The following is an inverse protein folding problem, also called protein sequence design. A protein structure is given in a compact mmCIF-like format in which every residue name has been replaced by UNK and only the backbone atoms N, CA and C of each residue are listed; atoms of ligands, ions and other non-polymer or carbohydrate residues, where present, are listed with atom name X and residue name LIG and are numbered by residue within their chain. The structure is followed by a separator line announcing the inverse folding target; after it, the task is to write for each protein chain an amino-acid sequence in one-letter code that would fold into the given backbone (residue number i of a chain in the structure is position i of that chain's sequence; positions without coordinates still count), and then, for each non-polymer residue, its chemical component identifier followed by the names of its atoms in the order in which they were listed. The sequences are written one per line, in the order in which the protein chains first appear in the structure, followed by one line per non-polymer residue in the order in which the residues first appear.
data_IF_281876751230
#
_entry.id   IF_281876751230
#
_cell.length_a   1.000
_cell.length_b   1.000
_cell.length_c   1.000
_cell.angle_alpha   90.00
_cell.angle_beta   90.00
_cell.angle_gamma   90.00
#
_symmetry.space_group_name_H-M   'P 1'
#
loop_
_entity.id
_entity.type
_entity.pdbx_description
1 polymer ?
#
# COMPACT_ATOMS: atom_id res chain seq x y z
N UNK A 1 -19.18 -10.43 19.49
CA UNK A 1 -20.04 -9.63 19.93
C UNK A 1 -19.69 -8.29 20.02
N UNK A 2 -19.69 -7.21 18.89
CA UNK A 2 -19.38 -5.81 18.47
C UNK A 2 -20.03 -4.62 19.52
N UNK A 3 -19.67 -4.38 20.38
CA UNK A 3 -20.59 -3.39 21.32
C UNK A 3 -20.62 -1.76 20.33
N UNK A 4 -19.47 -1.39 19.64
CA UNK A 4 -19.11 -0.37 18.80
C UNK A 4 -18.47 -0.24 17.65
N UNK A 5 -18.32 0.50 16.74
CA UNK A 5 -18.07 0.48 15.69
C UNK A 5 -17.95 2.22 15.26
N UNK A 6 -16.86 2.86 15.29
CA UNK A 6 -16.68 3.80 15.52
C UNK A 6 -15.76 4.31 14.22
N UNK A 7 -15.70 5.22 13.49
CA UNK A 7 -15.09 6.00 11.91
C UNK A 7 -14.58 7.47 12.57
N UNK A 8 -13.08 7.77 12.49
CA UNK A 8 -12.56 8.95 12.89
C UNK A 8 -11.83 9.27 11.71
N UNK A 9 -12.07 10.82 10.81
CA UNK A 9 -11.47 10.99 10.21
C UNK A 9 -10.26 11.89 10.77
N UNK A 10 -8.95 12.13 10.00
CA UNK A 10 -7.76 12.41 10.90
C UNK A 10 -6.91 12.90 9.64
N UNK A 11 -7.05 14.40 9.06
CA UNK A 11 -5.83 15.07 9.07
C UNK A 11 -4.38 15.45 9.27
N UNK A 12 -3.63 15.01 8.32
CA UNK A 12 -2.55 15.02 9.04
C UNK A 12 -1.75 15.78 8.10
N UNK A 13 -0.49 17.00 7.91
CA UNK A 13 0.40 17.40 6.86
C UNK A 13 1.04 16.58 6.68
N UNK A 14 1.79 16.63 5.34
CA UNK A 14 2.35 16.20 4.94
C UNK A 14 3.49 16.92 4.97
N UNK A 15 5.52 15.94 5.57
CA UNK A 15 6.36 17.00 5.62
C UNK A 15 6.80 17.53 4.40
N UNK A 16 6.49 17.35 2.86
CA UNK A 16 6.41 18.13 1.44
C UNK A 16 5.06 17.94 1.08
N UNK A 17 4.77 18.61 0.15
CA UNK A 17 4.06 18.25 -1.08
C UNK A 17 4.43 17.36 -1.95
N UNK A 18 3.87 16.02 -2.03
CA UNK A 18 3.36 14.70 -2.47
C UNK A 18 3.08 15.03 -3.85
N UNK A 19 3.52 15.26 -4.83
CA UNK A 19 3.24 14.98 -6.42
C UNK A 19 3.30 13.78 -7.15
N UNK A 20 1.87 13.66 -7.00
CA UNK A 20 1.67 11.98 -8.00
C UNK A 20 1.32 12.70 -9.54
N UNK A 21 1.06 11.70 -10.69
CA UNK A 21 0.68 12.21 -11.79
C UNK A 21 -1.65 12.61 -11.43
N UNK A 22 -1.83 12.08 -10.75
CA UNK A 22 -3.13 11.97 -10.29
C UNK A 22 -3.68 13.35 -9.42
N UNK A 23 -2.67 13.68 -8.15
CA UNK A 23 -2.79 14.32 -7.34
C UNK A 23 -1.62 15.36 -6.75
N UNK A 24 -1.91 16.49 -5.96
CA UNK A 24 -0.98 16.83 -5.36
C UNK A 24 -1.09 16.96 -3.95
N UNK A 25 -0.54 15.86 -3.09
CA UNK A 25 -0.57 15.78 -1.58
C UNK A 25 -0.20 16.68 -0.78
N UNK A 26 -0.72 17.49 0.01
CA UNK A 26 0.12 18.28 1.19
C UNK A 26 -0.86 18.12 2.77
N UNK A 27 -1.50 17.35 2.80
CA UNK A 27 -2.14 16.67 4.05
C UNK A 27 -2.93 15.35 3.19
N UNK A 28 -2.52 14.28 4.38
CA UNK A 28 -3.04 13.19 4.25
C UNK A 28 -4.41 12.75 5.20
N UNK A 29 -5.45 12.32 4.77
CA UNK A 29 -6.43 11.95 5.69
C UNK A 29 -6.62 10.34 5.96
N UNK A 30 -6.43 10.13 7.02
CA UNK A 30 -6.84 8.84 7.33
C UNK A 30 -8.36 8.44 7.71
N UNK A 31 -8.81 7.26 7.34
CA UNK A 31 -10.25 6.95 8.19
C UNK A 31 -9.30 5.90 9.07
N UNK A 32 -9.61 6.05 10.58
CA UNK A 32 -9.33 5.31 11.36
C UNK A 32 -10.47 4.22 11.95
N UNK A 33 -10.31 2.99 11.91
CA UNK A 33 -11.42 2.56 12.01
C UNK A 33 -11.71 2.22 13.63
N UNK A 34 -12.21 2.06 14.97
CA UNK A 34 -12.14 1.18 15.71
C UNK A 34 -13.17 0.41 16.46
N UNK A 35 -13.21 -0.67 16.36
CA UNK A 35 -13.70 -1.43 17.05
C UNK A 35 -13.94 -1.58 18.37
N UNK A 36 -14.84 -1.34 19.01
CA UNK A 36 -15.07 -2.28 20.88
C UNK A 36 -15.72 -3.40 21.08
N UNK A 37 -15.21 -4.59 21.06
CA UNK A 37 -15.92 -6.01 21.26
C UNK A 37 -16.61 -5.85 22.71
N UNK A 38 -17.60 -6.77 23.23
CA UNK A 38 -17.98 -6.74 24.25
C UNK A 38 -17.55 -7.32 25.70
N UNK A 39 -16.06 -7.88 25.59
CA UNK A 39 -15.00 -8.14 26.57
C UNK A 39 -14.38 -6.89 26.36
N UNK A 40 -14.24 -5.77 25.91
CA UNK A 40 -13.41 -4.69 26.33
C UNK A 40 -12.36 -4.79 25.28
N UNK A 41 -12.04 -5.77 24.48
CA UNK A 41 -10.85 -5.71 23.42
C UNK A 41 -11.02 -4.54 22.30
N UNK A 42 -10.46 -3.97 21.99
CA UNK A 42 -10.43 -2.85 21.14
C UNK A 42 -9.70 -3.41 20.09
N UNK A 43 -10.03 -3.23 18.47
CA UNK A 43 -9.68 -3.64 17.33
C UNK A 43 -9.13 -2.27 16.59
N UNK A 44 -7.95 -2.05 15.80
CA UNK A 44 -7.68 -0.76 15.32
C UNK A 44 -7.83 -1.06 13.64
N UNK A 45 -7.81 -0.65 13.02
CA UNK A 45 -7.72 -0.66 11.32
C UNK A 45 -8.15 0.41 10.50
N UNK A 46 -7.39 1.24 9.34
CA UNK A 46 -7.18 1.68 8.67
C UNK A 46 -7.94 1.81 7.47
N UNK A 47 -8.28 2.89 6.53
CA UNK A 47 -8.89 2.87 4.84
C UNK A 47 -8.19 4.48 4.83
N UNK A 48 -7.18 4.27 4.02
CA UNK A 48 -6.17 5.42 3.28
C UNK A 48 -6.33 5.71 1.90
N UNK A 49 -6.71 6.84 1.29
CA UNK A 49 -6.54 7.01 0.02
C UNK A 49 -5.87 8.02 -0.56
N UNK A 50 -5.62 7.86 -1.53
CA UNK A 50 -4.47 8.91 -1.91
C UNK A 50 -5.49 10.38 -3.08
N UNK A 51 -5.36 11.43 -2.61
CA UNK A 51 -6.07 12.99 -3.24
C UNK A 51 -7.69 12.35 -2.74
N UNK A 52 -8.44 12.01 -2.06
CA UNK A 52 -9.62 11.61 -2.31
C UNK A 52 -10.24 10.97 -3.47
N UNK A 53 -10.91 10.84 -4.50
CA UNK A 53 -11.39 10.40 -5.44
C UNK A 53 -10.39 10.54 -6.51
N UNK A 54 -9.27 10.96 -6.64
CA UNK A 54 -7.90 11.06 -7.77
C UNK A 54 -7.81 9.63 -7.84
N UNK A 55 -7.12 8.74 -7.19
CA UNK A 55 -6.38 7.42 -7.07
C UNK A 55 -7.50 6.23 -7.36
N UNK A 56 -8.37 6.48 -6.50
CA UNK A 56 -9.60 5.71 -6.38
C UNK A 56 -11.29 5.63 -6.27
N UNK A 57 -12.37 4.60 -6.30
CA UNK A 57 -13.64 5.32 -6.28
C UNK A 57 -14.18 5.45 -5.00
N UNK A 58 -12.82 5.73 -3.69
CA UNK A 58 -13.38 5.42 -2.20
C UNK A 58 -12.82 6.77 -1.60
N UNK A 59 -13.44 7.76 -0.93
CA UNK A 59 -12.97 8.78 -0.63
C UNK A 59 -13.13 8.68 0.74
N UNK A 60 -12.16 9.44 1.81
CA UNK A 60 -12.26 9.36 3.31
C UNK A 60 -13.74 9.21 3.79
N UNK A 61 -14.39 10.23 3.03
CA UNK A 61 -15.51 10.39 3.23
C UNK A 61 -16.73 9.38 3.28
N UNK A 62 -16.41 8.83 2.04
CA UNK A 62 -17.34 8.14 1.74
C UNK A 62 -17.14 6.81 2.23
N UNK A 63 -16.08 6.21 2.47
CA UNK A 63 -15.28 5.18 3.58
C UNK A 63 -16.44 5.66 4.73
N UNK A 64 -16.11 6.55 5.23
CA UNK A 64 -16.79 6.96 6.69
C UNK A 64 -18.45 7.06 6.45
N UNK A 65 -19.07 7.57 6.25
CA UNK A 65 -20.36 7.21 5.58
C UNK A 65 -21.13 5.67 4.84
N UNK A 66 -20.21 5.18 4.76
CA UNK A 66 -20.75 3.89 3.97
C UNK A 66 -19.94 2.68 5.41
N UNK A 67 -19.51 2.41 6.30
CA UNK A 67 -19.02 2.00 7.62
C UNK A 67 -19.96 2.36 8.68
N UNK A 68 -20.60 3.69 8.72
CA UNK A 68 -21.49 4.30 9.58
C UNK A 68 -23.04 3.73 9.45
N UNK A 69 -23.08 3.84 8.30
CA UNK A 69 -24.19 3.33 7.66
C UNK A 69 -24.86 1.85 7.54
N UNK A 70 -23.87 1.16 6.47
CA UNK A 70 -24.03 -0.32 6.07
C UNK A 70 -22.82 -1.08 6.78
N UNK A 71 -21.95 -0.67 7.58
CA UNK A 71 -21.14 -1.50 8.00
C UNK A 71 -21.53 -2.11 9.81
N UNK A 72 -21.32 -0.81 10.10
CA UNK A 72 -21.62 -1.29 11.45
C UNK A 72 -22.94 -1.35 12.03
N UNK A 73 -24.56 -1.01 11.32
CA UNK A 73 -25.53 -1.93 12.02
C UNK A 73 -25.31 -3.08 11.56
N UNK A 74 -24.68 -3.71 9.74
CA UNK A 74 -24.57 -4.93 10.12
C UNK A 74 -23.47 -5.81 11.14
N UNK A 75 -22.79 -5.58 11.58
CA UNK A 75 -21.60 -5.81 12.56
C UNK A 75 -22.13 -5.79 14.00
N UNK A 76 -23.45 -4.74 14.44
CA UNK A 76 -24.22 -4.84 15.41
C UNK A 76 -25.18 -5.88 15.53
N UNK A 77 -25.92 -6.36 14.42
CA UNK A 77 -26.45 -7.56 13.84
C UNK A 77 -25.64 -9.34 14.13
N UNK A 78 -24.43 -8.92 14.09
CA UNK A 78 -24.01 -10.59 14.37
C UNK A 78 -23.46 -11.11 15.82
N UNK A 79 -24.06 -12.29 16.11
CA UNK A 79 -23.61 -12.59 17.52
C UNK A 79 -22.41 -13.32 17.68
N UNK A 80 -22.53 -14.81 17.24
CA UNK A 80 -21.94 -15.81 17.18
C UNK A 80 -20.77 -16.06 16.25
N UNK A 81 -20.78 -15.09 14.78
CA UNK A 81 -19.71 -15.31 13.97
C UNK A 81 -18.73 -15.00 14.12
N UNK A 82 -18.09 -16.24 13.96
CA UNK A 82 -16.44 -15.92 13.24
C UNK A 82 -16.17 -14.52 12.59
N UNK A 83 -14.83 -14.24 12.38
CA UNK A 83 -13.99 -13.46 11.16
C UNK A 83 -14.21 -13.85 9.98
N UNK A 84 -14.26 -14.97 9.39
CA UNK A 84 -14.57 -15.29 7.95
C UNK A 84 -16.24 -15.47 7.95
N UNK A 85 -16.75 -15.86 8.65
CA UNK A 85 -17.98 -15.93 8.22
C UNK A 85 -18.76 -14.25 8.17
N UNK A 86 -18.19 -13.39 9.06
CA UNK A 86 -18.32 -11.96 9.01
C UNK A 86 -17.72 -11.17 7.76
N UNK A 87 -16.68 -11.81 7.84
CA UNK A 87 -16.17 -11.51 6.09
C UNK A 87 -17.09 -11.72 4.73
N UNK A 88 -17.59 -13.09 5.05
CA UNK A 88 -18.29 -13.68 3.67
C UNK A 88 -19.48 -12.51 3.91
N UNK A 89 -20.38 -12.39 5.08
CA UNK A 89 -21.70 -11.85 5.13
C UNK A 89 -20.74 -10.10 4.62
N UNK A 90 -20.40 -9.62 4.76
CA UNK A 90 -19.80 -8.31 4.31
C UNK A 90 -19.57 -7.93 2.85
N UNK A 91 -18.84 -9.43 2.67
CA UNK A 91 -18.67 -9.69 0.93
C UNK A 91 -20.37 -9.71 0.03
N UNK A 92 -21.34 -10.44 0.55
CA UNK A 92 -22.49 -11.02 0.13
C UNK A 92 -23.73 -9.26 0.28
N UNK A 93 -23.45 -8.60 1.20
CA UNK A 93 -24.10 -7.37 1.45
C UNK A 93 -23.59 -6.23 0.81
N UNK A 94 -22.83 -6.21 0.93
CA UNK A 94 -21.94 -4.74 0.86
C UNK A 94 -21.41 -5.03 -0.91
N UNK A 95 -21.10 -4.30 -1.64
CA UNK A 95 -20.21 -4.37 -3.16
C UNK A 95 -19.57 -3.63 -2.97
N UNK A 96 -18.50 -3.76 -3.33
CA UNK A 96 -17.27 -2.71 -3.79
C UNK A 96 -16.75 -2.43 -2.21
N UNK A 97 -16.16 -1.03 -2.18
CA UNK A 97 -15.86 -0.43 -0.50
C UNK A 97 -14.81 -1.33 0.08
N UNK A 98 -13.61 -1.86 -0.96
CA UNK A 98 -12.88 -2.71 -0.56
C UNK A 98 -11.44 -1.63 0.77
N UNK A 99 -11.31 -0.55 0.56
CA UNK A 99 -10.72 0.20 1.76
C UNK A 99 -11.64 0.14 2.59
N UNK A 100 -13.09 0.34 2.84
CA UNK A 100 -13.84 -0.05 3.95
C UNK A 100 -13.71 -1.57 4.88
N UNK A 101 -13.46 -2.11 3.69
CA UNK A 101 -13.81 -3.66 4.08
C UNK A 101 -12.32 -4.00 4.81
N UNK A 102 -11.08 -3.57 4.20
CA UNK A 102 -9.72 -3.65 4.66
C UNK A 102 -9.89 -3.06 6.20
N UNK A 103 -10.07 -1.80 6.32
CA UNK A 103 -10.39 -1.45 8.04
C UNK A 103 -11.29 -2.26 8.77
N UNK A 104 -12.24 -2.69 8.63
CA UNK A 104 -12.70 -3.51 8.76
C UNK A 104 -12.31 -4.82 9.30
N UNK A 105 -11.73 -5.88 8.47
CA UNK A 105 -11.44 -7.19 8.43
C UNK A 105 -10.01 -6.88 9.63
N UNK A 106 -8.91 -5.41 9.08
CA UNK A 106 -7.61 -5.34 10.32
C UNK A 106 -8.44 -5.16 11.41
N UNK A 107 -9.08 -4.52 11.81
CA UNK A 107 -10.00 -4.09 13.06
C UNK A 107 -10.47 -5.53 13.98
N UNK A 108 -11.01 -6.41 13.11
CA UNK A 108 -11.77 -7.70 13.79
C UNK A 108 -10.23 -8.21 14.09
N UNK A 109 -9.35 -8.92 12.79
CA UNK A 109 -8.25 -9.68 13.33
C UNK A 109 -7.62 -9.07 14.13
N UNK A 110 -7.10 -7.71 14.59
CA UNK A 110 -6.52 -7.02 15.28
C UNK A 110 -7.19 -7.51 16.98
N UNK A 111 -8.39 -7.53 17.08
CA UNK A 111 -9.25 -8.48 17.86
C UNK A 111 -9.13 -9.65 18.10
N UNK A 112 -9.15 -10.56 17.42
CA UNK A 112 -8.79 -11.78 17.57
C UNK A 112 -7.06 -12.04 17.92
N UNK A 113 -6.55 -11.78 17.21
CA UNK A 113 -4.78 -11.33 18.24
C UNK A 113 -4.17 -11.43 19.37
N UNK A 114 -5.25 -9.79 19.66
CA UNK A 114 -4.93 -9.68 21.21
C UNK A 114 -5.70 -10.60 21.84
N UNK A 115 -6.56 -11.40 21.59
CA UNK A 115 -7.70 -12.24 22.67
C UNK A 115 -6.60 -13.90 22.42
N UNK A 116 -6.15 -13.81 21.03
CA UNK A 116 -5.21 -15.18 21.44
C UNK A 116 -3.48 -14.65 21.90
N UNK A 117 -3.22 -13.70 22.33
CA UNK A 117 -2.30 -12.78 22.28
C UNK A 117 -1.05 -13.24 21.39
N UNK A 118 -1.42 -13.19 20.42
CA UNK A 118 -0.10 -13.52 19.30
C UNK A 118 -0.51 -12.22 18.33
N UNK A 119 0.71 -12.17 17.66
CA UNK A 119 0.89 -10.80 16.79
C UNK A 119 -0.16 -11.55 15.70
N UNK A 120 -0.63 -10.18 14.69
CA UNK A 120 -1.32 -10.64 13.53
C UNK A 120 -0.72 -11.36 12.45
N UNK A 121 0.58 -11.40 12.04
CA UNK A 121 1.13 -12.40 11.31
C UNK A 121 1.20 -14.01 12.02
N UNK A 122 0.85 -14.22 12.75
CA UNK A 122 0.94 -15.40 13.36
C UNK A 122 -1.09 -16.34 12.79
N UNK A 123 -1.57 -15.12 13.15
CA UNK A 123 -3.22 -15.19 13.14
C UNK A 123 -3.45 -15.39 11.53
N UNK A 124 -2.37 -14.81 10.53
CA UNK A 124 -2.57 -14.76 9.46
C UNK A 124 -1.50 -16.05 8.45
N UNK A 125 -1.16 -17.24 9.62
CA UNK A 125 -0.57 -18.40 8.85
C UNK A 125 1.41 -17.76 9.42
N UNK A 126 1.79 -17.12 10.00
CA UNK A 126 2.95 -17.31 11.00
C UNK A 126 4.26 -16.17 9.80
N UNK A 127 4.74 -15.11 10.08
CA UNK A 127 5.74 -14.62 9.27
C UNK A 127 7.19 -15.42 8.84
N UNK A 128 7.55 -15.10 7.75
CA UNK A 128 8.78 -15.84 7.34
C UNK A 128 9.86 -14.95 8.01
N UNK A 129 9.66 -13.32 7.54
CA UNK A 129 10.56 -12.28 8.38
C UNK A 129 10.18 -11.47 9.32
N UNK A 130 11.11 -10.69 10.28
CA UNK A 130 10.71 -9.92 11.22
C UNK A 130 10.89 -8.29 10.55
N UNK A 131 11.52 -8.12 9.40
CA UNK A 131 11.37 -7.33 8.84
C UNK A 131 11.36 -7.19 7.30
N UNK A 132 11.18 -5.38 6.47
CA UNK A 132 10.60 -5.52 5.37
C UNK A 132 11.73 -4.41 4.75
N UNK A 133 12.16 -4.45 3.82
CA UNK A 133 13.21 -3.81 2.66
C UNK A 133 11.94 -2.61 2.61
N UNK A 134 12.24 -1.22 2.94
CA UNK A 134 11.47 -0.14 2.51
C UNK A 134 12.23 0.62 1.56
N UNK A 135 12.01 0.72 0.34
CA UNK A 135 11.72 1.75 -1.08
C UNK A 135 11.66 3.67 -0.65
N UNK A 136 12.49 4.56 -0.94
CA UNK A 136 11.59 5.56 -0.66
C UNK A 136 10.93 6.75 -2.61
N UNK A 137 10.45 7.24 -2.58
CA UNK A 137 9.59 8.07 -3.36
C UNK A 137 10.42 9.36 -3.63
N UNK A 138 10.72 8.78 -4.30
CA UNK A 138 11.84 10.63 -4.90
C UNK A 138 10.66 11.37 -5.51
N UNK A 139 10.17 12.72 -5.13
CA UNK A 139 8.87 12.88 -5.51
C UNK A 139 9.33 14.68 -5.85
N UNK A 140 10.49 15.62 -5.48
CA UNK A 140 10.51 16.68 -5.38
C UNK A 140 9.87 17.63 -6.92
N UNK A 141 10.18 16.52 -7.87
CA UNK A 141 9.83 17.35 -9.38
C UNK A 141 11.39 17.98 -9.61
N UNK A 142 12.42 17.81 -9.11
CA UNK A 142 13.89 18.57 -9.51
C UNK A 142 14.89 17.45 -9.30
N UNK A 143 15.54 17.60 -10.35
CA UNK A 143 16.80 15.80 -10.74
C UNK A 143 17.53 16.46 -9.56
N UNK A 144 18.33 17.72 -9.30
CA UNK A 144 19.56 17.62 -8.44
C UNK A 144 18.74 17.34 -6.77
N UNK A 145 17.72 17.72 -6.65
CA UNK A 145 17.00 17.69 -5.30
C UNK A 145 16.52 16.58 -4.79
N UNK A 146 16.34 15.26 -6.01
CA UNK A 146 16.46 14.37 -5.67
C UNK A 146 17.09 13.26 -5.74
N UNK A 147 18.25 13.56 -6.44
CA UNK A 147 20.13 12.84 -6.00
C UNK A 147 20.04 13.58 -4.71
N UNK A 148 20.41 14.66 -4.34
CA UNK A 148 21.01 15.06 -3.04
C UNK A 148 19.90 14.33 -1.74
N UNK A 149 18.47 14.07 -1.87
CA UNK A 149 17.66 13.31 -1.27
C UNK A 149 18.00 11.78 -1.08
N UNK A 150 17.93 11.46 -2.21
CA UNK A 150 18.08 10.07 -2.16
C UNK A 150 19.90 9.63 -1.92
N UNK A 151 20.71 10.12 -1.81
CA UNK A 151 22.22 10.34 -0.93
C UNK A 151 21.88 10.34 0.38
N UNK A 152 21.38 11.25 0.61
CA UNK A 152 20.95 11.81 2.33
C UNK A 152 20.46 10.37 2.94
N UNK A 153 19.52 9.65 2.44
CA UNK A 153 18.50 8.48 2.71
C UNK A 153 19.79 7.11 2.70
N UNK A 154 20.81 6.74 1.63
CA UNK A 154 21.28 6.46 1.96
C UNK A 154 22.63 6.44 3.03
N UNK A 155 23.36 7.45 3.25
CA UNK A 155 23.74 7.90 4.17
C UNK A 155 23.43 7.82 5.50
N UNK A 156 21.93 7.79 5.93
CA UNK A 156 21.16 7.71 7.01
C UNK A 156 20.80 6.40 7.39
N UNK A 157 21.34 5.16 6.47
CA UNK A 157 20.86 4.40 6.31
C UNK A 157 18.90 4.13 6.87
N UNK A 158 18.34 5.02 5.80
CA UNK A 158 16.98 5.23 5.87
C UNK A 158 16.49 4.57 4.72
N UNK A 159 17.22 4.45 3.71
CA UNK A 159 16.82 4.03 2.55
C UNK A 159 17.77 3.55 1.10
N UNK A 160 18.06 2.66 0.52
CA UNK A 160 18.88 2.16 -0.49
C UNK A 160 18.11 1.99 -1.82
N UNK A 161 16.82 2.02 -1.73
CA UNK A 161 15.89 1.73 -2.88
C UNK A 161 15.18 2.80 -3.07
N UNK A 162 15.18 3.30 -4.16
CA UNK A 162 14.38 4.30 -4.84
C UNK A 162 12.78 4.37 -6.26
N UNK A 163 11.93 4.92 -5.75
CA UNK A 163 11.00 5.20 -7.03
C UNK A 163 10.91 6.61 -7.60
N UNK A 164 10.81 6.71 -8.53
CA UNK A 164 10.22 7.73 -9.02
C UNK A 164 8.93 8.18 -9.62
N UNK A 165 7.94 8.83 -9.57
CA UNK A 165 6.99 9.60 -10.26
C UNK A 165 6.78 10.57 -11.38
N UNK A 166 6.81 9.55 -12.55
CA UNK A 166 6.56 10.35 -14.13
C UNK A 166 5.38 10.00 -14.69
N UNK A 167 5.65 10.79 -15.67
CA UNK A 167 4.41 10.44 -16.27
C UNK A 167 3.80 12.23 -16.54
N UNK A 168 4.33 13.38 -15.72
CA UNK A 168 3.31 14.32 -15.81
C UNK A 168 4.28 15.42 -16.57
N UNK A 169 5.44 15.20 -17.14
CA UNK A 169 6.24 15.50 -18.10
C UNK A 169 6.02 15.25 -19.62
N UNK A 170 6.51 15.43 -20.38
CA UNK A 170 6.78 15.07 -22.15
C UNK A 170 7.50 13.90 -21.59
N UNK A 171 7.35 12.73 -22.69
CA UNK A 171 8.04 11.16 -22.48
C UNK A 171 9.66 11.83 -21.90
N UNK A 172 10.43 12.65 -23.42
CA UNK A 172 11.68 12.81 -23.15
C UNK A 172 12.23 13.26 -21.31
N UNK A 173 11.40 14.31 -20.96
CA UNK A 173 11.98 15.00 -20.19
C UNK A 173 11.99 13.96 -18.76
N UNK A 174 10.93 13.40 -18.73
CA UNK A 174 10.98 12.16 -17.89
C UNK A 174 11.95 11.24 -18.07
N UNK A 175 11.97 10.94 -18.59
CA UNK A 175 13.10 9.75 -18.94
C UNK A 175 14.33 10.18 -18.91
N UNK A 176 15.23 11.55 -19.32
CA UNK A 176 16.05 12.28 -18.94
C UNK A 176 16.24 12.26 -17.58
N UNK A 177 15.03 13.19 -17.06
CA UNK A 177 15.07 12.84 -15.40
C UNK A 177 15.74 11.66 -14.89
N UNK A 178 14.83 10.46 -15.59
CA UNK A 178 15.42 9.43 -14.41
C UNK A 178 16.63 9.11 -14.52
N UNK A 179 17.06 8.79 -15.99
CA UNK A 179 18.51 8.06 -16.22
C UNK A 179 19.49 9.53 -15.52
N UNK A 180 19.25 10.53 -15.48
CA UNK A 180 20.42 11.56 -14.79
C UNK A 180 20.72 10.63 -13.32
N UNK A 181 19.51 10.96 -12.19
CA UNK A 181 19.41 10.08 -11.27
C UNK A 181 20.14 8.85 -11.21
N UNK A 182 19.85 7.71 -11.70
CA UNK A 182 20.24 6.07 -11.79
C UNK A 182 22.10 6.62 -11.85
N UNK A 183 22.19 7.85 -13.31
CA UNK A 183 23.63 7.78 -13.07
C UNK A 183 24.30 8.37 -12.25
N UNK A 184 23.57 9.23 -11.11
CA UNK A 184 24.38 9.53 -10.63
C UNK A 184 24.50 9.25 -8.81
N UNK A 185 23.28 8.13 -8.76
CA UNK A 185 23.57 7.69 -7.51
C UNK A 185 24.97 5.66 -7.89
N UNK A 186 24.59 5.08 -9.34
CA UNK A 186 25.18 4.29 -9.65
C UNK A 186 25.00 2.98 -9.91
N UNK A 187 25.14 2.15 -10.46
CA UNK A 187 24.72 0.43 -11.35
C UNK A 187 23.77 0.15 -9.74
N UNK A 188 24.47 0.26 -8.81
CA UNK A 188 23.74 -0.80 -7.30
C UNK A 188 23.08 -0.16 -7.13
N UNK A 189 22.29 0.77 -6.93
CA UNK A 189 21.22 1.25 -6.19
C UNK A 189 19.87 1.18 -7.38
N UNK A 190 18.80 0.39 -6.56
CA UNK A 190 17.82 -0.13 -7.42
C UNK A 190 17.20 1.12 -8.05
N UNK A 191 16.63 1.36 -9.01
CA UNK A 191 15.60 2.62 -8.97
C UNK A 191 14.41 2.04 -10.00
N UNK A 192 13.08 2.45 -9.72
CA UNK A 192 12.45 1.85 -10.44
C UNK A 192 11.47 3.34 -10.55
N UNK A 193 10.23 2.87 -11.52
CA UNK A 193 9.41 4.25 -11.82
C UNK A 193 7.93 3.84 -12.06
N UNK A 194 7.18 5.00 -11.67
CA UNK A 194 5.55 4.95 -11.65
C UNK A 194 5.17 5.61 -12.29
N UNK A 195 4.41 5.57 -13.81
CA UNK A 195 3.60 6.26 -14.72
C UNK A 195 2.50 6.48 -14.21
N UNK A 196 1.61 5.85 -13.09
CA UNK A 196 0.34 5.78 -12.69
C UNK A 196 -0.50 6.30 -14.06
N UNK A 197 -0.25 4.83 -14.72
CA UNK A 197 -0.94 4.98 -15.97
C UNK A 197 -0.69 6.31 -17.02
N UNK A 198 -0.42 7.14 -16.99
CA UNK A 198 -0.03 8.55 -17.93
C UNK A 198 0.27 7.90 -19.37
N UNK A 199 1.03 7.34 -19.63
CA UNK A 199 1.24 7.26 -21.37
C UNK A 199 -0.15 5.95 -22.03
N UNK A 200 0.50 6.33 -23.22
CA UNK A 200 -0.34 5.61 -24.18
C UNK A 200 0.35 4.31 -24.38
N UNK A 201 -0.07 3.24 -24.89
CA UNK A 201 1.05 2.18 -25.44
C UNK A 201 1.82 2.57 -25.98
N UNK A 202 2.32 3.41 -27.34
CA UNK A 202 3.38 4.19 -27.97
C UNK A 202 4.00 4.67 -27.05
N UNK A 203 3.80 5.48 -26.22
CA UNK A 203 4.56 5.91 -25.43
C UNK A 203 5.35 5.01 -24.76
N UNK A 204 4.73 3.89 -23.85
CA UNK A 204 5.28 3.28 -23.57
C UNK A 204 6.56 2.54 -23.82
N UNK A 205 6.04 1.90 -25.28
CA UNK A 205 6.91 1.39 -25.81
C UNK A 205 8.59 2.13 -26.29
N UNK A 206 8.48 3.41 -26.47
CA UNK A 206 9.13 4.21 -26.28
C UNK A 206 10.40 4.66 -24.93
N UNK A 207 9.51 5.35 -24.66
CA UNK A 207 9.75 5.04 -22.70
C UNK A 207 10.20 4.15 -21.95
N UNK A 208 9.65 2.99 -21.93
CA UNK A 208 10.49 1.65 -21.27
C UNK A 208 11.82 1.21 -22.01
N UNK A 209 11.81 1.01 -23.67
CA UNK A 209 12.92 0.94 -23.74
C UNK A 209 14.15 1.76 -23.16
N UNK A 210 14.46 2.89 -23.22
CA UNK A 210 14.71 4.20 -22.77
C UNK A 210 15.33 3.94 -21.79
N UNK A 211 14.08 3.52 -20.77
CA UNK A 211 14.41 3.27 -19.37
C UNK A 211 15.27 2.28 -18.95
N UNK A 212 15.13 0.82 -19.67
CA UNK A 212 15.35 -0.49 -19.55
C UNK A 212 16.82 0.01 -20.36
N UNK A 213 17.35 0.36 -21.07
CA UNK A 213 18.74 0.67 -21.12
C UNK A 213 19.80 1.82 -20.42
N UNK A 214 18.82 2.17 -19.84
CA UNK A 214 19.52 3.34 -18.57
C UNK A 214 19.67 2.83 -17.19
N UNK A 215 18.99 1.39 -16.99
CA UNK A 215 19.37 0.48 -16.11
C UNK A 215 18.57 0.76 -14.80
N UNK A 216 17.00 1.25 -15.48
CA UNK A 216 16.04 1.05 -14.32
C UNK A 216 15.29 -0.55 -14.08
N UNK A 217 14.92 -0.98 -12.98
CA UNK A 217 15.03 -2.49 -12.45
C UNK A 217 13.63 -2.83 -12.74
N UNK A 218 12.52 -1.78 -12.22
CA UNK A 218 10.89 -1.74 -12.71
C UNK A 218 10.02 -0.86 -12.83
N UNK A 219 9.28 -0.81 -14.01
CA UNK A 219 8.84 -0.04 -14.60
C UNK A 219 7.02 -0.33 -13.86
N UNK A 220 6.14 0.29 -12.97
CA UNK A 220 5.10 0.31 -12.13
C UNK A 220 4.08 1.16 -13.17
N UNK A 221 3.23 0.35 -13.86
CA UNK A 221 1.53 0.94 -14.10
C UNK A 221 1.61 1.83 -15.02
N UNK A 222 2.16 1.36 -16.39
CA UNK A 222 2.79 2.52 -17.52
C UNK A 222 1.83 3.11 -18.30
N UNK A 223 0.47 1.91 -18.11
CA UNK A 223 -0.65 2.25 -18.87
C UNK A 223 -1.73 2.27 -18.44
N UNK A 224 -2.99 3.22 -18.90
CA UNK A 224 -4.91 2.85 -18.13
C UNK A 224 -4.91 1.27 -18.26
N UNK A 225 -5.62 0.99 -16.86
CA UNK A 225 -6.24 0.12 -16.58
C UNK A 225 -6.82 -0.94 -17.57
N UNK A 226 -7.65 0.41 -18.09
CA UNK A 226 -8.68 -0.12 -19.01
C UNK A 226 -8.36 -1.29 -20.61
N UNK A 227 -7.24 -0.91 -21.03
CA UNK A 227 -5.71 -1.94 -21.82
C UNK A 227 -5.55 -3.01 -21.34
N UNK A 228 -5.48 -4.06 -20.33
CA UNK A 228 -5.26 -5.43 -19.74
C UNK A 228 -4.20 -6.03 -21.09
N UNK A 229 -4.68 -5.87 -22.13
CA UNK A 229 -3.95 -6.75 -22.83
C UNK A 229 -2.64 -5.98 -23.32
N UNK A 230 -2.93 -4.74 -23.41
CA UNK A 230 -1.26 -3.78 -23.71
C UNK A 230 -0.31 -4.32 -22.50
N UNK A 231 -0.67 -4.36 -21.20
CA UNK A 231 -0.09 -5.07 -19.78
C UNK A 231 0.79 -6.32 -20.77
N UNK A 232 0.16 -7.26 -21.36
CA UNK A 232 0.81 -8.50 -21.56
C UNK A 232 1.79 -8.26 -22.59
N UNK A 233 1.88 -7.67 -23.59
CA UNK A 233 2.68 -7.49 -24.85
C UNK A 233 3.85 -6.21 -24.86
N UNK A 234 3.03 -5.61 -23.52
CA UNK A 234 4.58 -4.90 -22.70
C UNK A 234 5.61 -5.74 -22.24
N UNK A 235 5.13 -6.27 -21.24
CA UNK A 235 5.18 -7.69 -20.51
C UNK A 235 6.30 -8.77 -21.32
N UNK A 236 5.88 -8.92 -22.04
CA UNK A 236 6.40 -10.33 -23.33
C UNK A 236 7.79 -9.54 -24.40
N UNK A 237 7.49 -7.72 -24.55
CA UNK A 237 8.71 -7.54 -25.12
C UNK A 237 9.92 -7.35 -24.55
N UNK A 238 9.58 -6.51 -22.97
CA UNK A 238 10.85 -6.31 -22.37
C UNK A 238 11.39 -6.62 -21.14
N UNK A 239 12.70 -6.64 -21.07
CA UNK A 239 13.36 -7.76 -20.41
C UNK A 239 12.99 -6.92 -18.60
N UNK A 240 13.12 -5.49 -18.75
CA UNK A 240 12.49 -4.54 -17.35
C UNK A 240 11.14 -5.31 -16.90
N UNK A 241 10.78 -5.31 -15.81
CA UNK A 241 10.15 -5.99 -14.95
C UNK A 241 8.57 -5.18 -14.75
N UNK A 242 7.50 -5.37 -15.57
CA UNK A 242 6.69 -4.84 -15.58
C UNK A 242 5.54 -5.23 -14.57
N UNK A 243 5.01 -3.85 -13.55
CA UNK A 243 4.77 -4.14 -12.47
C UNK A 243 3.34 -3.57 -12.66
N UNK A 244 1.89 -4.18 -11.89
CA UNK A 244 0.70 -3.65 -11.56
C UNK A 244 0.43 -3.23 -11.02
N UNK A 245 -0.15 -1.76 -10.39
CA UNK A 245 -1.14 -1.24 -9.38
C UNK A 245 -2.07 -1.03 -9.36
N UNK A 246 -2.38 -0.30 -10.40
CA UNK A 246 -3.67 0.33 -10.39
C UNK A 246 -5.07 -0.93 -11.26
N UNK A 247 -4.33 -1.89 -11.90
CA UNK A 247 -4.85 -2.88 -12.22
C UNK A 247 -5.09 -3.87 -11.44
N UNK A 248 -4.63 -4.15 -10.41
CA UNK A 248 -4.71 -5.18 -9.78
C UNK A 248 -5.43 -4.62 -8.22
N UNK A 249 -6.57 -5.07 -7.97
CA UNK A 249 -7.53 -4.42 -7.06
C UNK A 249 -8.21 -5.91 -6.17
N UNK A 250 -7.39 -7.08 -6.02
CA UNK A 250 -7.45 -7.54 -5.42
C UNK A 250 -7.39 -9.05 -6.28
N UNK A 251 -7.79 -10.32 -5.45
CA UNK A 251 -7.70 -11.91 -6.28
C UNK A 251 -8.45 -11.86 -7.44
N UNK A 252 -8.88 -11.35 -7.88
CA UNK A 252 -9.87 -11.39 -9.15
C UNK A 252 -9.14 -11.58 -10.47
N UNK A 253 -8.68 -9.78 -9.98
CA UNK A 253 -7.86 -9.42 -11.00
C UNK A 253 -6.57 -9.83 -10.77
N UNK A 254 -5.71 -10.03 -9.97
CA UNK A 254 -4.98 -11.02 -10.12
C UNK A 254 -4.99 -12.28 -10.64
N UNK A 255 -6.08 -12.90 -10.47
CA UNK A 255 -6.15 -14.19 -11.12
C UNK A 255 -6.28 -13.58 -12.80
N UNK A 256 -6.54 -12.41 -13.54
CA UNK A 256 -7.04 -12.48 -14.75
C UNK A 256 -5.63 -11.80 -15.31
N UNK A 257 -5.02 -10.88 -14.62
CA UNK A 257 -3.77 -10.40 -15.19
C UNK A 257 -2.39 -11.36 -15.49
N UNK A 258 -3.15 -12.54 -14.53
CA UNK A 258 -1.90 -13.89 -14.38
C UNK A 258 -2.42 -14.98 -15.54
N UNK A 259 -3.26 -15.00 -16.15
CA UNK A 259 -3.95 -15.91 -17.11
C UNK A 259 -3.40 -15.43 -17.99
N UNK A 260 -3.17 -14.14 -18.33
CA UNK A 260 -2.49 -12.99 -19.81
C UNK A 260 -1.02 -13.30 -19.85
N UNK A 261 -0.31 -13.37 -19.16
CA UNK A 261 0.99 -12.84 -18.18
C UNK A 261 1.33 -11.11 -18.70
N UNK A 262 0.41 -10.73 -18.08
CA UNK A 262 -0.06 -9.39 -18.17
C UNK A 262 1.22 -8.41 -17.00
N UNK A 263 1.36 -9.04 -15.94
CA UNK A 263 2.90 -8.43 -15.33
C UNK A 263 3.39 -9.63 -14.93
N UNK A 264 4.75 -9.31 -14.62
CA UNK A 264 6.02 -9.64 -14.13
C UNK A 264 6.15 -9.49 -12.55
N UNK A 265 5.38 -8.60 -11.79
CA UNK A 265 5.21 -8.04 -10.43
C UNK A 265 3.91 -7.40 -9.86
N UNK A 266 3.20 -7.97 -8.82
CA UNK A 266 2.07 -7.54 -8.49
C UNK A 266 2.54 -6.79 -7.25
N UNK A 267 2.00 -5.18 -7.62
CA UNK A 267 2.32 -4.07 -6.01
C UNK A 267 0.89 -4.59 -4.74
N UNK A 268 1.65 -5.50 -4.38
CA UNK A 268 -0.19 -5.91 -3.24
C UNK A 268 -0.28 -4.49 -2.55
N UNK A 269 -1.35 -3.95 -2.15
CA UNK A 269 -1.65 -3.19 -1.39
C UNK A 269 -3.05 -3.96 -0.10
N UNK A 270 -3.20 -3.83 0.67
CA UNK A 270 -4.43 -4.39 1.23
C UNK A 270 -5.70 -3.68 1.20
N UNK A 271 -5.42 -2.54 1.06
CA UNK A 271 -6.73 -1.92 0.97
C UNK A 271 -6.74 -1.68 -0.73
N UNK A 272 -5.86 -1.72 -1.61
CA UNK A 272 -6.86 -2.47 -3.14
C UNK A 272 -7.42 -3.90 -2.93
N UNK A 273 -6.71 -4.94 -2.33
CA UNK A 273 -7.11 -6.43 -1.98
C UNK A 273 -8.43 -5.96 -1.71
N UNK A 274 -9.01 -5.14 -0.83
CA UNK A 274 -10.00 -5.28 0.29
C UNK A 274 -9.93 -6.14 1.41
N UNK A 275 -8.52 -6.37 2.02
CA UNK A 275 -8.32 -6.92 3.14
C UNK A 275 -6.95 -7.41 3.43
N UNK A 276 -6.49 -7.90 4.57
CA UNK A 276 -4.86 -8.31 4.90
C UNK A 276 -5.51 -10.29 4.14
N UNK A 277 -6.61 -10.69 4.52
CA UNK A 277 -6.50 -12.25 4.12
C UNK A 277 -6.69 -12.54 2.12
N UNK A 278 -7.23 -11.34 1.91
CA UNK A 278 -7.59 -11.06 0.44
C UNK A 278 -5.92 -10.69 -0.66
N UNK A 279 -5.18 -9.21 0.72
CA UNK A 279 -4.04 -9.43 0.11
C UNK A 279 -3.08 -10.96 0.22
N UNK A 280 -3.10 -11.94 0.78
CA UNK A 280 -2.44 -13.10 1.13
C UNK A 280 -3.14 -13.78 -0.25
N UNK A 281 -4.05 -14.12 -0.47
CA UNK A 281 -4.61 -14.69 -1.65
C UNK A 281 -4.17 -14.13 -3.00
N UNK A 282 -3.99 -12.59 -2.74
CA UNK A 282 -3.33 -12.20 -4.21
C UNK A 282 -1.88 -12.58 -4.44
N UNK A 283 -1.19 -12.56 -3.13
CA UNK A 283 0.39 -13.10 -2.70
C UNK A 283 0.49 -14.90 -3.36
N UNK A 284 -0.30 -15.82 -3.33
CA UNK A 284 -0.17 -16.99 -3.47
C UNK A 284 -0.66 -17.22 -5.36
N UNK A 285 -1.78 -16.24 -5.54
CA UNK A 285 -2.22 -16.19 -6.75
C UNK A 285 -0.97 -15.71 -7.68
N UNK A 286 -0.07 -15.09 -7.28
CA UNK A 286 1.39 -14.27 -7.99
C UNK A 286 2.05 -16.12 -7.79
N UNK A 287 2.28 -16.54 -6.73
CA UNK A 287 3.31 -17.68 -6.25
C UNK A 287 3.07 -19.02 -7.41
N UNK A 288 1.56 -18.41 -7.58
CA UNK A 288 1.25 -20.42 -8.47
C UNK A 288 1.44 -19.53 -10.17
N UNK A 289 1.20 -18.64 -10.52
CA UNK A 289 1.48 -18.02 -11.79
C UNK A 289 3.04 -17.61 -11.71
N UNK A 290 3.99 -17.66 -11.26
CA UNK A 290 5.58 -17.79 -11.74
C UNK A 290 5.77 -16.04 -11.57
N UNK A 291 4.38 -15.32 -10.94
CA UNK A 291 4.88 -13.38 -10.56
C UNK A 291 5.46 -12.98 -9.11
N UNK A 292 6.06 -12.35 -9.68
CA UNK A 292 7.25 -11.62 -8.32
C UNK A 292 5.99 -10.59 -7.40
N UNK A 293 6.38 -10.67 -6.22
CA UNK A 293 5.77 -9.58 -5.43
C UNK A 293 6.80 -8.53 -4.77
N UNK A 294 5.87 -7.37 -4.80
CA UNK A 294 6.35 -5.42 -4.17
C UNK A 294 5.27 -6.00 -3.18
N UNK A 295 5.05 -5.05 -2.22
CA UNK A 295 4.67 -4.38 -0.12
C UNK A 295 3.79 -3.30 -0.99
N UNK A 296 3.56 -3.07 -1.75
CA UNK A 296 2.58 -1.63 -2.41
C UNK A 296 2.18 -0.85 -0.72
N UNK A 297 1.76 0.37 -0.92
CA UNK A 297 0.81 1.37 0.02
C UNK A 297 -0.02 2.36 -0.75
N UNK A 298 -0.74 2.45 -0.14
CA UNK A 298 -2.11 3.72 -0.32
C UNK A 298 -1.46 5.28 0.93
N UNK A 299 -0.42 4.71 0.75
CA UNK A 299 0.10 6.10 1.99
C UNK A 299 -0.39 6.16 3.17
N UNK A 300 -0.84 5.02 3.79
CA UNK A 300 -1.51 4.51 4.84
C UNK A 300 -0.70 5.21 6.16
N UNK A 301 -1.08 5.44 6.72
CA UNK A 301 0.02 6.21 8.35
C UNK A 301 0.13 4.84 9.04
N UNK A 302 0.30 4.89 10.46
CA UNK A 302 0.96 3.91 11.23
C UNK A 302 -0.10 2.33 11.59
N UNK A 303 -1.37 2.91 11.60
CA UNK A 303 -2.07 1.69 11.31
C UNK A 303 -2.38 0.70 10.35
N UNK A 304 -2.41 1.29 9.42
CA UNK A 304 -2.46 0.22 8.24
C UNK A 304 -1.06 -0.01 7.71
N UNK A 305 -0.04 0.97 7.46
CA UNK A 305 1.21 0.58 7.32
C UNK A 305 1.44 -0.78 8.51
N UNK A 306 1.34 -1.19 9.32
CA UNK A 306 1.64 -2.15 10.24
C UNK A 306 0.65 -3.39 10.02
N UNK A 307 -0.69 -3.40 9.78
CA UNK A 307 -1.35 -3.84 9.35
C UNK A 307 -1.03 -4.65 7.91
N UNK A 308 -0.52 -4.19 6.67
CA UNK A 308 0.21 -4.43 5.67
C UNK A 308 1.30 -5.12 5.90
N UNK A 309 2.55 -4.68 6.72
CA UNK A 309 4.10 -4.84 6.95
C UNK A 309 3.46 -6.54 7.86
N UNK A 310 2.48 -6.67 8.62
CA UNK A 310 2.20 -7.99 9.24
C UNK A 310 1.67 -8.87 8.30
N UNK A 311 0.71 -8.55 7.33
CA UNK A 311 0.71 -9.40 6.03
C UNK A 311 1.75 -10.10 5.35
N UNK A 312 2.55 -9.41 4.85
CA UNK A 312 3.64 -9.05 3.84
C UNK A 312 4.67 -10.01 4.48
N UNK A 313 4.86 -9.47 5.82
CA UNK A 313 6.08 -10.60 6.26
C UNK A 313 5.53 -12.43 6.31
N UNK A 314 4.23 -12.72 6.02
CA UNK A 314 4.00 -14.01 5.81
C UNK A 314 4.24 -14.42 3.52
N UNK A 315 4.54 -13.37 3.24
CA UNK A 315 4.44 -13.41 1.78
C UNK A 315 6.16 -14.39 1.58
N UNK A 316 5.94 -15.89 1.31
CA UNK A 316 7.30 -16.41 0.34
C UNK A 316 8.28 -15.42 -0.18
N UNK A 317 7.63 -15.24 -0.81
CA UNK A 317 8.29 -14.10 -1.88
C UNK A 317 7.86 -12.25 -2.03
N UNK A 318 9.16 -12.05 -1.74
CA UNK A 318 9.05 -10.33 -1.58
C UNK A 318 10.20 -9.17 -2.05
N UNK A 319 10.30 -10.01 -3.75
CA UNK A 319 11.40 -9.84 -4.63
C UNK A 319 11.72 -8.63 -4.57
N UNK A 320 10.69 -7.36 -4.79
CA UNK A 320 10.97 -6.38 -5.00
C UNK A 320 10.61 -5.26 -3.55
N UNK A 321 10.63 -5.99 -2.11
CA UNK A 321 10.73 -5.22 -1.12
C UNK A 321 9.04 -4.99 -0.75
N UNK A 322 8.98 -3.48 -0.42
CA UNK A 322 8.42 -2.80 0.03
C UNK A 322 8.36 -1.24 -0.24
N UNK A 323 7.34 -0.36 -0.15
CA UNK A 323 7.43 0.99 -0.52
C UNK A 323 6.35 1.35 1.10
N UNK A 324 6.54 0.43 2.10
CA UNK A 324 5.93 0.91 3.26
C UNK A 324 6.66 2.17 4.15
N UNK A 325 6.31 3.11 3.79
CA UNK A 325 7.26 4.69 4.26
C UNK A 325 6.08 5.42 4.71
N UNK A 326 4.89 5.41 4.39
CA UNK A 326 3.67 6.67 4.39
C UNK A 326 4.04 7.42 5.74
N UNK A 327 4.16 6.44 6.96
CA UNK A 327 3.96 7.25 8.50
C UNK A 327 5.02 8.15 8.28
N UNK A 328 5.98 8.08 7.73
CA UNK A 328 7.49 8.92 7.35
C UNK A 328 7.01 10.38 6.73
N UNK A 329 5.86 10.26 6.21
CA UNK A 329 5.50 11.35 5.54
C UNK A 329 4.53 12.71 5.99
N UNK A 330 3.81 11.67 7.24
CA UNK A 330 3.31 12.81 8.19
C UNK A 330 3.91 13.34 9.18
N UNK A 331 3.77 14.70 9.41
CA UNK A 331 4.44 15.20 10.10
C UNK A 331 3.48 15.28 11.88
N UNK A 332 3.15 14.55 12.19
CA UNK A 332 2.56 14.24 13.29
C UNK A 332 2.15 12.57 13.50
N UNK A 333 3.15 12.56 14.64
CA UNK A 333 2.50 11.03 15.04
C UNK A 333 0.93 10.74 16.00
N UNK A 334 0.37 9.32 15.53
CA UNK A 334 -0.87 9.37 16.35
C UNK A 334 -0.63 7.76 17.08
N UNK A 335 0.79 7.17 17.40
CA UNK A 335 0.70 6.44 18.00
C UNK A 335 1.63 6.78 19.37
N UNK A 336 1.56 5.91 20.29
CA UNK A 336 2.62 6.29 21.71
C UNK A 336 4.06 6.55 21.25
N UNK A 337 4.37 5.08 20.64
CA UNK A 337 6.02 4.81 19.93
C UNK A 337 5.60 4.82 18.77
N UNK A 338 6.46 5.31 17.72
CA UNK A 338 6.32 5.70 16.55
C UNK A 338 6.73 4.05 16.07
N UNK A 339 6.42 4.24 14.68
CA UNK A 339 7.21 2.38 14.08
C UNK A 339 8.89 2.88 13.67
N UNK A 340 9.30 2.00 14.07
CA UNK A 340 10.68 1.63 13.93
C UNK A 340 11.18 1.28 12.24
N UNK A 341 12.22 2.26 11.86
CA UNK A 341 12.65 2.09 10.56
C UNK A 341 14.37 2.20 10.75
N UNK A 342 14.71 1.17 10.41
CA UNK A 342 16.29 1.36 11.13
C UNK A 342 16.54 -0.01 9.39
N UNK A 343 18.04 0.53 9.10
CA UNK A 343 18.97 0.05 8.18
C UNK A 343 18.55 -0.38 6.74
N UNK A 344 17.69 0.12 6.38
CA UNK A 344 16.60 0.08 4.93
C UNK A 344 15.49 -0.70 5.10
N UNK A 345 15.30 -1.20 6.21
CA UNK A 345 14.16 -1.61 7.27
C UNK A 345 12.70 -1.26 7.63
N UNK A 346 11.95 -1.75 7.88
CA UNK A 346 10.54 -1.29 9.01
C UNK A 346 10.85 -2.66 9.47
N UNK A 347 10.75 -2.25 10.63
CA UNK A 347 10.39 -3.95 12.00
C UNK A 347 9.09 -4.25 12.47
N UNK A 348 8.58 -5.33 12.21
CA UNK A 348 7.57 -6.23 12.49
C UNK A 348 7.43 -6.42 13.60
N UNK A 349 6.54 -5.77 14.80
CA UNK A 349 6.49 -5.53 15.89
C UNK A 349 5.63 -7.38 16.44
N UNK A 350 6.26 -7.50 17.58
CA UNK A 350 5.74 -9.22 17.81
C UNK A 350 4.84 -9.47 19.04
N UNK A 351 4.45 -7.86 19.22
CA UNK A 351 3.50 -8.01 20.64
C UNK A 351 1.82 -7.99 20.21
N UNK A 352 0.92 -8.85 20.67
CA UNK A 352 -0.28 -8.99 20.31
C UNK A 352 -1.13 -8.33 19.87
N UNK A 353 -1.72 -8.42 18.22
CA UNK A 353 -2.55 -7.54 17.78
C UNK A 353 -1.78 -6.99 16.14
N UNK A 354 -1.58 -5.86 15.96
CA UNK A 354 -0.87 -5.25 15.47
C UNK A 354 0.22 -4.82 16.12
N UNK A 355 0.42 -4.94 16.89
CA UNK A 355 1.89 -5.05 17.92
C UNK A 355 2.01 -3.61 18.34
N UNK A 356 1.09 -2.34 18.33
CA UNK A 356 1.08 -1.12 18.26
C UNK A 356 0.24 -0.47 19.56
N UNK A 357 0.52 0.60 20.09
CA UNK A 357 -0.72 1.49 20.99
C UNK A 357 -1.25 2.85 20.37
N UNK A 358 -1.88 2.83 19.90
CA UNK A 358 -2.21 4.33 18.99
C UNK A 358 -2.92 5.17 20.80
N UNK A 359 -2.50 6.26 20.43
CA UNK A 359 -2.63 7.71 20.76
C UNK A 359 -4.06 8.58 20.67
N UNK A 360 -4.44 8.42 21.74
CA UNK A 360 -6.32 8.84 21.14
C UNK A 360 -6.47 9.73 21.63
N UNK A 361 -5.67 10.64 22.64
CA UNK A 361 -5.07 12.26 22.50
C UNK A 361 -5.02 12.73 21.07
N UNK A 362 -3.73 12.44 21.23
CA UNK A 362 -3.30 12.56 19.65
C UNK A 362 -4.47 12.64 18.49
N UNK A 363 -5.18 11.74 18.25
CA UNK A 363 -6.43 11.21 17.55
C UNK A 363 -7.03 12.40 17.80
N UNK A 364 -7.60 12.80 18.73
CA UNK A 364 -8.99 13.58 18.93
C UNK A 364 -8.16 15.28 18.26
N UNK A 365 -7.09 15.73 18.68
CA UNK A 365 -6.54 17.09 18.32
C UNK A 365 -6.65 17.01 17.00
N UNK A 366 -6.75 16.27 16.52
CA UNK A 366 -6.30 15.64 14.63
C UNK A 366 -7.38 15.99 13.89
N UNK A 367 -8.24 15.40 14.68
CA UNK A 367 -9.46 14.86 13.95
C UNK A 367 -10.74 15.96 13.22
N UNK A 368 -11.15 15.59 12.62
CA UNK A 368 -11.86 16.47 11.24
C UNK A 368 -13.43 16.55 12.25
#
# INVERSE_FOLDING_TARGET
MYKSVETLLVDIPTIRPHKLSVATMQTQTLVLVKITATDGTVGWGEATTIGGLSYGEESPESVKANIDTYFAPLLSSVQNQNIAQISKLIRKTINGNRFAKCAIQTALLDIQAKRLSLPLSEILGGRLRDRLPVLWTLASGDTDKDIAEAKKMIELKRHNTFKLKIGARPLQEDVDHVIAIKKALGPEVSIRVDINRAWTELECIRGIQQLQDGGIDLIEQPCAIQNTDAFARLTQRFEVAIMADEALTGPDSAFRIAQKHGADVFAVKVEQSGGLIEACDVAKIACLAGIDLYGGTMLEGPVGTIASAHAFSTFENLAFGTELFGPLLLTQEILTTPLQYENFELVVPNAPGLGIEVDENKIEQLRR
#
